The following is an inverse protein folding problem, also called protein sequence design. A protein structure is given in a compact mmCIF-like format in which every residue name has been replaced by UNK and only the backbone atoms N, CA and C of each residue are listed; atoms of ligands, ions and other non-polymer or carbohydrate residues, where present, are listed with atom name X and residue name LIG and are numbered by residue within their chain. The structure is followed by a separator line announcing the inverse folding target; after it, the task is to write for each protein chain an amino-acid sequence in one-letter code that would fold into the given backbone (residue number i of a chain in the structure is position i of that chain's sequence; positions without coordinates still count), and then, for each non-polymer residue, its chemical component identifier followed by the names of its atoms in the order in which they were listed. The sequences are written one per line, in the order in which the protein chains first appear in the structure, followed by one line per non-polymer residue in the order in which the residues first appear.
data_IF_999852095452
#
_entry.id   IF_999852095452
#
_cell.length_a   1.000
_cell.length_b   1.000
_cell.length_c   1.000
_cell.angle_alpha   90.00
_cell.angle_beta   90.00
_cell.angle_gamma   90.00
#
_symmetry.space_group_name_H-M   'P 1'
#
loop_
_entity.id
_entity.type
_entity.pdbx_description
1 polymer ?
#
# COMPACT_ATOMS: atom_id res chain seq x y z
N UNK A 1 20.60 -46.76 14.07
CA UNK A 1 19.38 -45.94 13.99
C UNK A 1 18.20 -46.67 13.27
N UNK A 2 17.13 -46.54 13.85
CA UNK A 2 15.81 -47.30 12.82
C UNK A 2 15.89 -46.94 11.61
N UNK A 3 15.63 -47.92 10.49
CA UNK A 3 15.50 -47.81 9.41
C UNK A 3 13.97 -46.32 8.95
N UNK A 4 14.58 -45.31 8.00
CA UNK A 4 13.54 -44.33 7.73
C UNK A 4 12.59 -44.69 6.69
N UNK A 5 11.70 -44.98 6.48
CA UNK A 5 10.61 -45.63 5.55
C UNK A 5 10.41 -44.29 4.46
N UNK A 6 9.90 -44.27 3.46
CA UNK A 6 8.78 -43.80 2.82
C UNK A 6 7.91 -43.44 3.19
N UNK A 7 7.15 -42.34 3.20
CA UNK A 7 5.76 -42.15 3.37
C UNK A 7 4.59 -42.32 2.41
N UNK A 8 3.97 -43.08 2.87
CA UNK A 8 3.30 -44.00 1.94
C UNK A 8 1.72 -44.00 2.55
N UNK A 9 1.72 -43.10 3.91
CA UNK A 9 0.05 -42.83 4.25
C UNK A 9 -0.12 -41.75 3.16
N UNK A 10 -1.55 -42.34 1.77
CA UNK A 10 -2.03 -41.19 1.55
C UNK A 10 -2.18 -39.44 1.93
N UNK A 11 -2.50 -39.55 3.37
CA UNK A 11 -3.06 -38.28 4.14
C UNK A 11 -2.19 -37.82 4.59
N UNK A 12 -0.55 -38.19 4.83
CA UNK A 12 0.46 -37.83 5.08
C UNK A 12 1.41 -37.12 3.78
N UNK A 13 1.45 -37.83 2.40
CA UNK A 13 2.12 -37.03 1.48
C UNK A 13 2.22 -35.75 1.04
N UNK A 14 2.90 -34.81 0.94
CA UNK A 14 3.09 -33.78 0.57
C UNK A 14 2.35 -33.87 -1.24
N UNK A 15 1.42 -32.49 -1.37
CA UNK A 15 0.66 -32.69 -1.96
C UNK A 15 0.69 -31.13 -2.59
N UNK A 16 1.37 -30.02 -1.86
CA UNK A 16 1.03 -29.09 -2.26
C UNK A 16 2.75 -28.99 -3.28
N UNK A 17 2.31 -27.94 -4.41
CA UNK A 17 3.05 -27.94 -5.45
C UNK A 17 4.13 -27.22 -4.90
N UNK A 18 4.14 -26.12 -4.13
CA UNK A 18 5.28 -25.07 -3.40
C UNK A 18 6.11 -25.99 -2.71
N UNK A 19 5.26 -26.39 -1.55
CA UNK A 19 6.28 -27.06 -1.09
C UNK A 19 7.06 -28.45 -1.80
N UNK A 20 6.58 -29.09 -2.63
CA UNK A 20 7.40 -30.03 -3.39
C UNK A 20 8.67 -29.30 -4.22
N UNK A 21 8.18 -27.96 -4.53
CA UNK A 21 9.13 -26.91 -5.83
C UNK A 21 10.15 -26.71 -4.42
N UNK A 22 9.86 -26.19 -3.48
CA UNK A 22 11.10 -25.68 -2.53
C UNK A 22 11.57 -27.11 -1.58
N UNK A 23 11.24 -28.51 -1.39
CA UNK A 23 12.23 -29.43 -0.93
C UNK A 23 13.11 -29.90 -2.30
N UNK A 24 12.60 -29.99 -3.48
CA UNK A 24 13.47 -30.34 -4.71
C UNK A 24 14.65 -29.13 -4.66
N UNK A 25 14.67 -28.22 -4.11
CA UNK A 25 15.73 -26.53 -4.64
C UNK A 25 16.79 -26.85 -3.20
N UNK A 26 15.84 -27.53 -2.16
CA UNK A 26 16.81 -27.79 -0.79
C UNK A 26 17.42 -29.09 -0.60
N UNK A 27 17.19 -30.33 -1.83
CA UNK A 27 17.72 -31.55 -2.05
C UNK A 27 16.91 -31.62 -1.17
N UNK A 28 15.50 -32.06 -0.64
CA UNK A 28 15.23 -32.74 0.30
C UNK A 28 14.14 -33.66 -0.55
N UNK A 29 14.55 -34.79 -0.66
CA UNK A 29 13.58 -36.16 -1.06
C UNK A 29 12.36 -36.03 -0.36
N UNK A 30 11.15 -35.53 -0.33
CA UNK A 30 9.58 -35.54 -0.49
C UNK A 30 8.75 -36.19 -0.19
N UNK A 31 9.50 -37.96 -0.75
CA UNK A 31 8.96 -39.27 -0.69
C UNK A 31 8.82 -39.80 1.22
N UNK A 32 9.99 -38.42 2.05
CA UNK A 32 10.67 -38.76 3.55
C UNK A 32 9.67 -37.73 3.87
N UNK A 33 9.62 -37.04 3.77
CA UNK A 33 8.57 -35.42 3.90
C UNK A 33 6.99 -36.04 4.31
N UNK A 34 6.51 -36.17 5.54
CA UNK A 34 5.27 -36.12 6.15
C UNK A 34 4.61 -34.97 6.00
N UNK A 35 3.49 -34.71 5.89
CA UNK A 35 2.58 -34.02 6.42
C UNK A 35 2.44 -34.27 8.06
N UNK A 36 2.52 -33.24 8.79
CA UNK A 36 2.55 -33.89 10.04
C UNK A 36 1.60 -33.04 10.89
N UNK A 37 1.16 -31.89 11.21
CA UNK A 37 0.01 -31.47 11.46
C UNK A 37 -0.67 -30.51 10.91
N UNK A 38 -1.65 -30.25 10.39
CA UNK A 38 -2.24 -28.36 9.95
C UNK A 38 -2.51 -28.03 11.39
N UNK A 39 -2.42 -26.76 11.13
CA UNK A 39 -2.06 -25.85 12.85
C UNK A 39 -1.01 -26.38 13.58
N UNK A 40 -0.70 -25.55 14.73
CA UNK A 40 -0.02 -26.06 15.74
C UNK A 40 -0.55 -26.93 16.62
N UNK A 41 -0.35 -27.33 16.94
CA UNK A 41 -1.61 -28.15 18.50
C UNK A 41 -1.57 -27.95 19.36
N UNK A 42 -2.87 -27.43 20.54
CA UNK A 42 -3.00 -26.58 21.64
C UNK A 42 -1.91 -27.47 22.82
N UNK A 43 -1.37 -28.14 22.61
CA UNK A 43 -0.78 -28.97 23.20
C UNK A 43 0.33 -28.18 24.41
N UNK A 44 0.92 -27.19 24.56
CA UNK A 44 1.70 -25.85 24.97
C UNK A 44 1.14 -24.56 25.55
N UNK A 45 -0.19 -24.02 25.41
CA UNK A 45 -0.46 -23.31 26.07
C UNK A 45 -0.48 -22.02 25.28
N UNK A 46 0.17 -21.71 24.15
CA UNK A 46 0.41 -20.71 23.76
C UNK A 46 -0.81 -20.75 22.05
N UNK A 47 -1.15 -19.75 21.61
CA UNK A 47 -2.41 -19.28 20.56
C UNK A 47 -1.96 -20.05 19.39
N UNK A 48 -2.96 -20.60 18.33
CA UNK A 48 -3.09 -21.25 17.26
C UNK A 48 -2.17 -20.18 16.19
N UNK A 49 -1.37 -21.00 15.44
CA UNK A 49 -1.72 -20.33 13.98
C UNK A 49 -2.39 -20.56 12.95
N UNK A 50 -3.84 -19.79 12.66
CA UNK A 50 -4.35 -20.39 11.46
C UNK A 50 -3.90 -20.28 10.29
N UNK A 51 -2.58 -19.52 10.33
CA UNK A 51 -1.85 -19.19 9.00
C UNK A 51 -1.13 -20.69 8.58
N UNK A 52 -0.39 -21.46 9.21
CA UNK A 52 0.62 -22.51 9.07
C UNK A 52 0.25 -24.04 9.17
N UNK A 53 0.54 -24.36 8.09
CA UNK A 53 1.00 -26.27 7.39
C UNK A 53 2.09 -26.20 8.64
N UNK A 54 2.40 -27.56 8.77
CA UNK A 54 3.90 -27.81 9.79
C UNK A 54 4.06 -29.42 8.51
N UNK A 55 5.14 -29.74 8.03
CA UNK A 55 5.98 -31.18 7.59
C UNK A 55 7.22 -31.50 8.34
N UNK A 56 7.07 -32.43 8.45
CA UNK A 56 8.18 -33.31 8.57
C UNK A 56 8.88 -33.93 7.74
N UNK A 57 10.42 -33.84 7.84
CA UNK A 57 11.60 -34.57 7.16
C UNK A 57 12.00 -35.71 7.81
N UNK A 58 11.43 -37.08 7.68
CA UNK A 58 11.84 -38.07 8.37
C UNK A 58 13.38 -38.40 8.05
N UNK A 59 14.30 -38.13 7.96
CA UNK A 59 15.74 -37.95 7.61
C UNK A 59 16.35 -37.36 8.50
N UNK A 60 16.28 -36.37 8.57
CA UNK A 60 16.63 -35.27 9.50
C UNK A 60 16.19 -35.19 10.76
N UNK A 61 14.98 -35.06 10.56
CA UNK A 61 14.03 -34.95 11.79
C UNK A 61 13.39 -33.28 11.56
N UNK A 62 13.98 -32.47 10.93
CA UNK A 62 14.21 -31.01 10.45
C UNK A 62 12.35 -30.85 10.20
N UNK A 63 11.72 -29.82 10.83
CA UNK A 63 10.44 -29.12 10.79
C UNK A 63 10.43 -28.27 9.38
N UNK A 64 9.06 -28.27 8.73
CA UNK A 64 9.06 -27.86 7.66
C UNK A 64 7.84 -26.48 8.02
N UNK A 65 7.37 -25.38 7.98
CA UNK A 65 6.48 -24.72 8.28
C UNK A 65 6.22 -23.81 7.19
N UNK A 66 5.16 -24.14 6.80
CA UNK A 66 4.27 -23.38 5.42
C UNK A 66 3.76 -22.10 6.08
N UNK A 67 3.55 -20.85 5.84
CA UNK A 67 3.02 -19.97 6.30
C UNK A 67 2.15 -18.99 5.24
N UNK A 68 0.74 -19.15 5.36
CA UNK A 68 0.02 -19.28 4.16
C UNK A 68 -0.64 -17.73 4.81
N UNK A 69 -0.93 -16.69 3.93
CA UNK A 69 -1.23 -15.30 4.11
C UNK A 69 -2.88 -15.29 4.81
N UNK A 70 -3.55 -16.89 4.70
CA UNK A 70 -4.90 -16.17 4.93
C UNK A 70 -5.26 -17.31 5.67
N UNK A 71 -6.17 -17.46 6.44
CA UNK A 71 -6.70 -18.38 7.92
C UNK A 71 -7.39 -19.44 7.27
N UNK A 72 -7.03 -20.79 7.53
CA UNK A 72 -7.76 -22.16 6.99
C UNK A 72 -8.99 -22.35 8.25
N UNK A 73 -8.79 -22.40 9.41
CA UNK A 73 -9.72 -22.72 10.87
C UNK A 73 -10.23 -21.33 11.34
N UNK A 74 -11.38 -21.45 12.08
CA UNK A 74 -11.76 -20.07 12.82
C UNK A 74 -11.07 -20.61 14.39
N UNK A 75 -10.84 -19.82 15.21
CA UNK A 75 -10.73 -19.86 16.74
C UNK A 75 -10.62 -20.81 17.46
N UNK A 76 -12.56 -21.81 17.13
CA UNK A 76 -12.99 -23.33 17.36
C UNK A 76 -12.21 -24.30 16.98
N UNK A 77 -11.38 -23.86 16.04
CA UNK A 77 -10.68 -25.39 14.87
C UNK A 77 -11.65 -25.87 13.90
N UNK A 78 -13.20 -24.50 13.97
CA UNK A 78 -13.85 -25.20 12.66
C UNK A 78 -12.97 -24.68 11.28
N UNK A 79 -13.30 -25.81 10.01
CA UNK A 79 -12.32 -25.37 9.09
C UNK A 79 -13.57 -24.15 8.24
N UNK A 80 -12.69 -22.95 7.72
CA UNK A 80 -13.06 -22.63 7.03
C UNK A 80 -13.76 -22.75 5.86
N UNK A 81 -15.07 -22.10 5.22
CA UNK A 81 -15.42 -23.01 4.22
C UNK A 81 -15.73 -21.63 3.24
N UNK A 82 -15.25 -21.79 1.95
CA UNK A 82 -15.25 -20.36 1.08
C UNK A 82 -16.28 -20.43 0.55
N UNK A 83 -17.56 -19.21 0.04
CA UNK A 83 -18.48 -19.77 -0.31
C UNK A 83 -19.86 -18.80 0.28
N UNK A 84 -21.10 -18.76 -0.58
CA UNK A 84 -22.20 -18.22 -0.28
C UNK A 84 -23.38 -19.60 -0.21
N UNK A 85 -23.89 -19.57 0.81
CA UNK A 85 -25.26 -20.67 0.52
C UNK A 85 -26.56 -20.05 0.42
N UNK A 86 -27.40 -19.69 -0.19
CA UNK A 86 -28.84 -19.34 -0.39
C UNK A 86 -29.80 -19.72 0.85
N UNK A 87 -30.81 -19.15 1.77
CA UNK A 87 -31.84 -19.31 2.36
C UNK A 87 -32.61 -18.51 1.77
N UNK A 88 -33.63 -18.68 1.81
CA UNK A 88 -34.75 -18.06 0.92
C UNK A 88 -34.27 -16.96 -0.14
N UNK A 89 -34.91 -15.92 0.45
CA UNK A 89 -34.35 -14.71 -0.12
C UNK A 89 -33.51 -13.68 -0.13
N UNK A 90 -32.54 -14.51 0.87
CA UNK A 90 -30.89 -14.03 1.12
C UNK A 90 -29.66 -15.15 1.25
N UNK A 91 -28.21 -14.65 0.69
CA UNK A 91 -27.13 -15.01 0.83
C UNK A 91 -26.36 -14.99 2.10
N UNK A 92 -25.96 -15.92 2.54
CA UNK A 92 -25.54 -15.96 3.71
C UNK A 92 -24.09 -17.15 3.61
N UNK A 93 -22.84 -16.05 4.03
CA UNK A 93 -21.45 -16.70 3.92
C UNK A 93 -21.37 -17.91 4.96
N UNK A 94 -20.66 -18.69 4.50
CA UNK A 94 -20.36 -20.23 4.75
C UNK A 94 -19.63 -20.15 5.80
N UNK A 95 -18.96 -21.10 6.74
CA UNK A 95 -18.09 -20.74 7.78
C UNK A 95 -17.17 -20.08 7.75
N UNK A 96 -16.85 -18.90 7.87
CA UNK A 96 -15.44 -17.84 7.90
C UNK A 96 -15.07 -16.84 9.62
N UNK A 97 -14.01 -16.37 9.06
CA UNK A 97 -13.91 -15.62 10.32
C UNK A 97 -14.98 -14.27 10.78
N UNK A 98 -16.11 -14.06 9.74
CA UNK A 98 -16.75 -12.90 9.80
C UNK A 98 -17.85 -14.29 9.24
N UNK A 99 -19.33 -13.23 9.48
CA UNK A 99 -20.64 -13.47 9.41
C UNK A 99 -20.90 -12.81 8.35
N UNK A 100 -21.24 -12.55 6.88
CA UNK A 100 -22.00 -12.09 5.99
C UNK A 100 -23.47 -12.44 5.38
N UNK A 101 -24.57 -11.53 5.60
CA UNK A 101 -25.38 -11.70 5.11
C UNK A 101 -26.01 -10.92 4.00
N UNK A 102 -26.41 -11.30 2.67
CA UNK A 102 -26.94 -10.64 1.87
C UNK A 102 -28.27 -10.15 1.23
N UNK A 103 -29.32 -9.49 1.24
CA UNK A 103 -30.67 -9.27 1.28
C UNK A 103 -30.69 -8.28 0.36
N UNK A 104 -31.14 -8.41 -0.95
CA UNK A 104 -31.34 -8.06 -2.07
C UNK A 104 -29.90 -7.00 -2.40
N UNK A 105 -29.82 -5.61 -1.89
CA UNK A 105 -28.27 -4.84 -3.05
C UNK A 105 -27.85 -4.59 -1.26
N UNK A 106 -28.28 -4.84 -0.01
CA UNK A 106 -27.93 -5.01 1.67
C UNK A 106 -27.20 -6.07 1.66
N UNK A 107 -25.76 -4.83 2.08
CA UNK A 107 -24.89 -6.31 3.19
C UNK A 107 -24.69 -6.34 4.22
N UNK A 108 -24.31 -6.81 5.12
CA UNK A 108 -24.30 -6.80 6.10
C UNK A 108 -23.25 -7.94 6.52
N UNK A 109 -21.94 -7.40 7.46
CA UNK A 109 -20.88 -8.18 7.62
C UNK A 109 -20.47 -8.06 9.31
N UNK A 110 -20.07 -9.04 10.05
CA UNK A 110 -20.03 -9.11 11.63
C UNK A 110 -18.83 -9.88 11.88
N UNK A 111 -17.99 -9.19 12.64
CA UNK A 111 -16.89 -9.47 12.68
C UNK A 111 -17.25 -11.08 13.75
N UNK A 112 -16.48 -12.71 13.77
CA UNK A 112 -16.86 -13.19 14.66
C UNK A 112 -15.50 -13.82 15.96
N UNK A 113 -14.39 -12.84 15.46
CA UNK A 113 -13.62 -12.95 16.64
C UNK A 113 -12.60 -11.48 16.44
N UNK A 114 -11.86 -11.27 17.29
CA UNK A 114 -10.95 -10.13 17.18
C UNK A 114 -9.69 -9.90 15.71
N UNK A 115 -9.71 -8.89 15.37
CA UNK A 115 -9.01 -8.80 14.07
C UNK A 115 -7.44 -8.14 14.29
N UNK A 116 -6.57 -8.53 13.87
CA UNK A 116 -5.17 -7.87 13.98
C UNK A 116 -5.71 -6.02 13.39
N UNK A 117 -6.48 -5.80 12.43
CA UNK A 117 -7.00 -4.39 12.31
C UNK A 117 -7.49 -3.68 13.75
N UNK A 118 -7.87 -4.60 14.22
CA UNK A 118 -8.41 -3.36 15.70
C UNK A 118 -9.65 -3.72 16.15
N UNK A 119 -10.54 -4.27 14.62
CA UNK A 119 -12.19 -4.45 14.82
C UNK A 119 -11.99 -5.80 15.61
N UNK A 120 -13.43 -5.76 16.07
CA UNK A 120 -13.48 -6.38 17.21
C UNK A 120 -14.39 -7.49 17.11
N UNK A 121 -14.58 -8.03 17.93
CA UNK A 121 -15.67 -9.65 17.92
C UNK A 121 -17.25 -8.70 17.86
N UNK A 122 -17.90 -9.15 17.48
CA UNK A 122 -19.46 -8.70 17.30
C UNK A 122 -19.02 -6.96 16.48
N UNK A 123 -18.49 -6.65 16.18
CA UNK A 123 -18.49 -4.97 15.27
C UNK A 123 -18.59 -5.55 13.96
N UNK A 124 -19.79 -4.84 13.60
CA UNK A 124 -20.56 -5.15 12.58
C UNK A 124 -20.71 -3.60 11.22
N UNK A 125 -20.71 -4.12 10.33
CA UNK A 125 -20.96 -2.90 9.12
C UNK A 125 -22.22 -3.23 8.63
N UNK A 126 -23.46 -2.42 8.26
CA UNK A 126 -24.52 -2.84 6.98
C UNK A 126 -24.41 -1.96 5.98
N UNK A 127 -24.06 -2.08 4.98
CA UNK A 127 -24.17 -1.15 3.71
C UNK A 127 -24.85 -0.98 2.51
N UNK A 128 -25.39 -0.15 1.75
CA UNK A 128 -26.55 -0.36 1.01
C UNK A 128 -25.75 0.39 -0.56
N UNK A 129 -24.66 -0.24 -1.06
CA UNK A 129 -24.09 0.45 -2.61
C UNK A 129 -25.07 0.97 -3.22
N UNK A 130 -24.85 2.25 -3.81
CA UNK A 130 -25.38 2.80 -4.72
C UNK A 130 -24.67 3.14 -5.91
N UNK A 131 -24.68 3.28 -7.30
CA UNK A 131 -23.92 3.58 -8.50
C UNK A 131 -24.66 4.76 -9.43
N UNK A 132 -23.72 5.44 -9.50
CA UNK A 132 -23.99 6.73 -10.03
C UNK A 132 -23.32 6.95 -11.27
N UNK A 133 -23.74 6.98 -12.21
CA UNK A 133 -23.05 7.64 -13.94
C UNK A 133 -23.35 9.31 -14.44
N UNK A 134 -22.47 10.42 -13.94
CA UNK A 134 -22.94 11.58 -14.27
C UNK A 134 -23.63 11.94 -13.61
N UNK A 135 -23.23 11.38 -12.35
CA UNK A 135 -24.55 12.45 -11.57
C UNK A 135 -25.72 11.78 -11.48
N UNK A 136 -26.40 10.64 -12.00
CA UNK A 136 -27.49 9.71 -12.16
C UNK A 136 -27.20 8.75 -11.74
N UNK A 137 -28.37 8.05 -10.51
CA UNK A 137 -28.45 6.74 -10.26
C UNK A 137 -28.70 5.27 -11.08
N UNK A 138 -27.78 4.42 -11.21
CA UNK A 138 -27.77 3.51 -11.69
C UNK A 138 -28.46 2.52 -10.97
N UNK A 139 -29.46 1.79 -11.50
CA UNK A 139 -29.68 0.53 -10.49
C UNK A 139 -29.31 -1.06 -10.87
N UNK A 140 -29.15 -1.80 -10.85
CA UNK A 140 -29.13 -3.29 -11.13
C UNK A 140 -30.43 -3.78 -11.65
N UNK A 141 -30.55 -4.63 -12.86
CA UNK A 141 -31.10 -4.91 -14.05
C UNK A 141 -32.15 -5.94 -12.77
N UNK A 142 -31.56 -6.40 -11.68
CA UNK A 142 -32.13 -7.44 -10.80
C UNK A 142 -31.87 -7.21 -9.88
N UNK A 143 -32.40 -7.21 -8.36
CA UNK A 143 -32.02 -6.72 -6.96
C UNK A 143 -31.87 -7.90 -6.59
N UNK A 144 -32.34 -9.29 -6.99
CA UNK A 144 -31.21 -10.13 -6.50
C UNK A 144 -30.06 -10.85 -7.33
N UNK A 145 -28.73 -10.82 -6.46
CA UNK A 145 -27.71 -11.20 -7.48
C UNK A 145 -27.47 -12.81 -7.88
N UNK A 146 -26.88 -12.98 -8.50
CA UNK A 146 -26.53 -14.48 -9.25
C UNK A 146 -25.65 -14.62 -8.44
N UNK A 147 -25.63 -16.06 -7.59
CA UNK A 147 -24.28 -16.95 -7.23
C UNK A 147 -23.54 -17.47 -8.45
N UNK A 148 -22.39 -17.00 -9.11
CA UNK A 148 -21.69 -17.55 -10.01
C UNK A 148 -21.06 -19.09 -8.99
N UNK A 149 -20.99 -19.90 -10.11
CA UNK A 149 -20.84 -21.32 -10.00
C UNK A 149 -19.28 -21.39 -10.15
N UNK A 150 -18.45 -20.33 -10.83
CA UNK A 150 -17.09 -20.35 -10.66
C UNK A 150 -16.59 -18.75 -10.05
N UNK A 151 -15.55 -18.60 -9.59
CA UNK A 151 -14.61 -17.35 -9.30
C UNK A 151 -14.32 -16.65 -10.60
N UNK A 152 -14.57 -15.54 -11.38
CA UNK A 152 -14.06 -15.19 -12.14
C UNK A 152 -12.44 -14.68 -11.65
N UNK A 153 -12.27 -14.71 -11.08
CA UNK A 153 -10.63 -14.17 -10.44
C UNK A 153 -10.09 -15.43 -10.22
N UNK A 154 -10.78 -16.48 -9.49
CA UNK A 154 -9.71 -17.31 -9.18
C UNK A 154 -10.85 -19.08 -9.31
N UNK A 155 -10.58 -19.47 -10.38
CA UNK A 155 -11.68 -20.88 -10.75
C UNK A 155 -11.57 -21.77 -9.68
N UNK A 156 -10.70 -22.15 -8.70
CA UNK A 156 -10.79 -23.25 -8.15
C UNK A 156 -12.09 -22.69 -6.81
N UNK A 157 -11.98 -21.95 -6.90
CA UNK A 157 -12.99 -21.06 -6.11
C UNK A 157 -14.55 -21.19 -6.87
N UNK A 158 -15.33 -22.14 -5.91
CA UNK A 158 -17.17 -22.17 -6.86
C UNK A 158 -17.83 -21.54 -5.76
N UNK A 159 -19.02 -20.80 -6.23
CA UNK A 159 -20.09 -20.67 -5.60
C UNK A 159 -19.53 -19.21 -4.17
N UNK A 160 -18.34 -18.34 -4.58
CA UNK A 160 -18.11 -17.73 -2.92
C UNK A 160 -17.86 -16.43 -4.23
N UNK A 161 -18.77 -16.07 -5.21
CA UNK A 161 -19.55 -14.64 -5.84
C UNK A 161 -20.29 -15.02 -5.70
N UNK A 162 -20.98 -13.55 -5.57
CA UNK A 162 -22.34 -12.58 -5.95
C UNK A 162 -22.47 -11.73 -6.68
N UNK A 163 -22.70 -11.81 -7.75
CA UNK A 163 -22.84 -10.61 -9.21
C UNK A 163 -24.04 -10.07 -9.31
N UNK A 164 -24.37 -8.63 -9.21
CA UNK A 164 -25.51 -7.89 -9.77
C UNK A 164 -24.75 -7.37 -10.91
N UNK A 165 -25.86 -7.44 -11.70
CA UNK A 165 -25.74 -6.86 -13.43
C UNK A 165 -26.52 -5.00 -13.22
N UNK A 166 -25.28 -4.21 -13.87
CA UNK A 166 -26.12 -2.79 -13.60
C UNK A 166 -26.37 -2.39 -15.06
N UNK A 167 -25.84 -3.39 -16.26
CA UNK A 167 -26.08 -3.40 -17.54
C UNK A 167 -24.55 -2.68 -18.06
N UNK A 168 -24.59 -1.17 -17.50
CA UNK A 168 -22.76 -0.69 -17.72
C UNK A 168 -21.78 -1.45 -17.04
N UNK A 169 -21.73 -1.97 -15.87
CA UNK A 169 -20.94 -2.91 -15.04
C UNK A 169 -21.54 -3.86 -14.33
N UNK A 170 -20.60 -4.75 -13.77
CA UNK A 170 -20.88 -5.77 -12.72
C UNK A 170 -20.35 -5.41 -11.18
N UNK A 171 -21.59 -5.86 -10.56
CA UNK A 171 -20.89 -5.74 -9.53
C UNK A 171 -20.81 -7.29 -8.63
N UNK A 172 -19.34 -6.97 -8.34
CA UNK A 172 -19.49 -8.73 -7.14
C UNK A 172 -19.20 -8.41 -5.91
N UNK A 173 -19.37 -9.61 -5.24
CA UNK A 173 -19.01 -9.44 -4.13
C UNK A 173 -18.26 -11.04 -4.10
N UNK A 174 -17.18 -11.27 -3.14
CA UNK A 174 -16.38 -12.01 -3.20
C UNK A 174 -15.82 -12.38 -1.67
N UNK A 175 -16.45 -13.88 -1.14
CA UNK A 175 -15.89 -14.29 -0.20
C UNK A 175 -14.37 -15.05 -0.78
N UNK A 176 -13.58 -15.32 0.43
CA UNK A 176 -12.41 -15.34 0.48
C UNK A 176 -12.28 -16.16 1.88
N UNK A 177 -11.09 -16.83 2.24
CA UNK A 177 -10.61 -16.78 3.48
C UNK A 177 -10.21 -16.09 4.41
N UNK A 178 -10.92 -15.78 5.52
CA UNK A 178 -10.98 -14.45 6.53
C UNK A 178 -11.05 -13.54 5.65
N UNK A 179 -11.44 -13.05 4.53
CA UNK A 179 -11.52 -11.94 3.91
C UNK A 179 -13.26 -11.64 3.04
N UNK A 180 -14.23 -10.61 3.05
CA UNK A 180 -14.66 -10.32 1.72
C UNK A 180 -14.26 -9.24 1.08
N UNK A 181 -14.33 -9.13 -0.17
CA UNK A 181 -14.21 -8.59 -1.21
C UNK A 181 -15.58 -7.48 -2.32
N UNK A 182 -15.39 -6.42 -1.70
CA UNK A 182 -16.46 -6.04 -3.23
C UNK A 182 -15.75 -5.64 -4.45
N UNK A 183 -16.07 -5.42 -5.75
CA UNK A 183 -15.74 -4.73 -6.96
C UNK A 183 -16.96 -4.53 -7.61
N UNK A 184 -15.94 -3.26 -8.50
CA UNK A 184 -17.02 -2.89 -9.89
C UNK A 184 -15.89 -2.90 -10.99
N UNK A 185 -16.84 -3.58 -11.59
CA UNK A 185 -16.38 -4.11 -13.21
C UNK A 185 -17.04 -3.36 -14.35
N UNK A 186 -16.11 -2.62 -14.94
CA UNK A 186 -16.65 -1.82 -16.26
C UNK A 186 -15.75 -2.95 -17.13
N UNK A 187 -16.61 -3.48 -18.27
CA UNK A 187 -15.77 -4.12 -19.74
C UNK A 187 -15.78 -3.46 -20.90
N UNK A 188 -16.67 -1.93 -20.89
CA UNK A 188 -15.84 -0.73 -21.56
C UNK A 188 -16.61 0.22 -20.94
N UNK A 189 -16.14 1.36 -21.64
CA UNK A 189 -16.29 3.38 -21.65
C UNK A 189 -17.71 3.20 -21.17
N UNK A 190 -18.09 3.42 -19.48
CA UNK A 190 -19.78 4.01 -19.15
C UNK A 190 -19.89 4.90 -19.96
N UNK A 191 -19.12 6.04 -20.53
CA UNK A 191 -19.05 7.75 -21.27
C UNK A 191 -19.63 8.14 -19.77
N UNK A 192 -18.53 7.94 -18.97
CA UNK A 192 -19.02 8.91 -17.98
C UNK A 192 -18.32 8.68 -17.02
N UNK A 193 -18.40 9.84 -15.97
CA UNK A 193 -17.79 9.23 -14.48
C UNK A 193 -18.65 8.79 -13.45
N UNK A 194 -17.59 7.81 -12.74
CA UNK A 194 -18.36 6.71 -12.08
C UNK A 194 -18.27 7.47 -10.57
N UNK A 195 -19.77 7.64 -9.86
CA UNK A 195 -19.60 7.42 -8.08
C UNK A 195 -20.49 6.48 -7.58
N UNK A 196 -19.87 5.84 -6.57
CA UNK A 196 -20.48 5.13 -5.55
C UNK A 196 -20.48 5.44 -4.04
N UNK A 197 -21.92 5.25 -3.39
CA UNK A 197 -22.43 5.33 -2.35
C UNK A 197 -22.44 4.09 -1.43
N UNK A 198 -21.67 3.68 -0.23
CA UNK A 198 -22.05 2.83 0.28
C UNK A 198 -22.90 2.64 1.15
N UNK A 199 -23.28 3.69 1.53
CA UNK A 199 -24.22 3.82 2.80
C UNK A 199 -23.96 3.32 3.84
N UNK A 200 -22.82 2.98 4.60
CA UNK A 200 -22.49 2.16 5.61
C UNK A 200 -22.61 2.82 6.94
N UNK A 201 -23.41 2.26 7.66
CA UNK A 201 -23.84 1.95 8.92
C UNK A 201 -23.64 0.73 10.21
N UNK A 202 -22.72 1.33 11.06
CA UNK A 202 -22.52 0.31 12.31
C UNK A 202 -21.55 0.65 12.84
N UNK A 203 -20.72 -0.06 13.92
CA UNK A 203 -19.88 0.05 14.61
C UNK A 203 -18.40 0.06 13.59
N UNK A 204 -18.27 -0.31 12.96
CA UNK A 204 -17.36 -0.80 11.80
C UNK A 204 -17.16 -0.09 10.36
N UNK A 205 -16.76 0.39 9.64
CA UNK A 205 -16.36 0.75 7.76
C UNK A 205 -15.77 -0.22 7.35
N UNK A 206 -16.31 -0.75 6.40
CA UNK A 206 -15.37 -1.20 5.19
C UNK A 206 -13.95 -0.27 4.70
N UNK A 207 -13.08 -0.65 4.03
CA UNK A 207 -12.03 -0.02 3.57
C UNK A 207 -12.52 0.36 2.25
N UNK A 208 -12.47 1.19 1.49
CA UNK A 208 -12.48 1.77 0.31
C UNK A 208 -11.45 1.99 -0.97
N UNK A 209 -11.69 1.59 -1.73
CA UNK A 209 -10.54 1.65 -2.89
C UNK A 209 -9.82 3.30 -2.99
N UNK A 210 -9.10 2.89 -3.75
CA UNK A 210 -7.95 4.20 -4.05
C UNK A 210 -9.02 5.16 -5.03
N UNK A 211 -9.99 5.37 -5.28
CA UNK A 211 -11.27 6.41 -5.71
C UNK A 211 -11.40 6.65 -4.23
N UNK A 212 -11.54 6.00 -2.84
CA UNK A 212 -12.35 6.65 -1.82
C UNK A 212 -11.95 8.19 -1.89
N UNK A 213 -13.23 9.25 -1.83
CA UNK A 213 -13.15 10.69 -1.15
C UNK A 213 -13.51 11.14 0.00
N UNK A 214 -14.20 9.80 0.46
CA UNK A 214 -14.29 9.57 2.10
C UNK A 214 -14.68 8.45 2.79
N UNK A 215 -14.74 8.05 3.82
CA UNK A 215 -15.62 6.75 4.77
C UNK A 215 -16.62 5.84 3.85
N UNK A 216 -17.40 6.86 3.31
CA UNK A 216 -18.71 5.83 2.35
C UNK A 216 -18.94 6.07 1.26
N UNK A 217 -17.72 7.16 -0.02
CA UNK A 217 -17.82 7.50 -1.22
C UNK A 217 -16.39 6.95 -2.09
N UNK A 218 -16.85 6.57 -3.05
CA UNK A 218 -15.97 6.44 -4.16
C UNK A 218 -16.22 7.31 -5.56
N UNK A 219 -15.03 7.90 -6.27
CA UNK A 219 -15.02 8.34 -7.13
C UNK A 219 -14.31 8.61 -8.41
N UNK A 220 -14.83 8.02 -9.86
CA UNK A 220 -13.71 7.74 -10.74
C UNK A 220 -13.77 9.01 -11.86
N UNK A 221 -13.20 9.56 -12.00
CA UNK A 221 -13.51 10.93 -13.08
C UNK A 221 -13.55 9.87 -14.48
N UNK A 222 -13.97 10.27 -15.31
CA UNK A 222 -14.79 10.25 -16.92
C UNK A 222 -12.88 10.01 -17.41
N UNK A 223 -12.27 10.47 -17.53
CA UNK A 223 -11.03 10.92 -18.37
C UNK A 223 -9.92 9.30 -17.20
N UNK A 224 -10.41 8.58 -16.40
CA UNK A 224 -10.17 7.23 -15.90
C UNK A 224 -10.99 6.32 -17.42
N UNK A 225 -11.23 6.74 -17.60
CA UNK A 225 -12.36 5.99 -18.74
C UNK A 225 -11.98 6.11 -20.25
N UNK A 226 -11.73 7.20 -20.19
CA UNK A 226 -11.37 7.81 -21.43
C UNK A 226 -10.06 7.58 -21.65
N UNK A 227 -8.95 7.73 -21.22
CA UNK A 227 -7.54 7.16 -21.31
C UNK A 227 -6.83 5.73 -22.47
N UNK A 228 -7.00 6.33 -23.52
CA UNK A 228 -6.57 5.89 -24.51
C UNK A 228 -5.40 4.12 -23.94
N UNK A 229 -5.40 4.16 -22.96
CA UNK A 229 -3.98 3.33 -22.19
C UNK A 229 -5.14 2.37 -21.80
N UNK A 230 -6.19 2.17 -21.47
CA UNK A 230 -7.04 2.11 -20.36
C UNK A 230 -7.62 0.65 -20.79
N UNK A 231 -7.07 -0.73 -19.66
CA UNK A 231 -7.45 -1.79 -20.79
C UNK A 231 -8.32 -2.22 -19.51
N UNK A 232 -9.31 -2.74 -20.72
CA UNK A 232 -11.00 -3.31 -19.85
C UNK A 232 -10.47 -4.73 -19.63
N UNK A 233 -11.28 -4.93 -18.60
CA UNK A 233 -12.36 -4.85 -17.74
C UNK A 233 -11.28 -3.80 -16.55
N UNK A 234 -11.56 -2.25 -16.87
CA UNK A 234 -11.42 -1.73 -15.64
C UNK A 234 -12.34 -2.28 -14.20
N UNK A 235 -11.17 -2.03 -13.20
CA UNK A 235 -12.12 -2.66 -11.51
C UNK A 235 -11.53 -1.97 -10.71
N UNK A 236 -13.13 -1.10 -10.18
CA UNK A 236 -12.71 -0.72 -8.82
C UNK A 236 -12.52 -1.68 -7.70
N UNK A 237 -11.12 -1.49 -7.50
CA UNK A 237 -10.78 -2.46 -6.39
C UNK A 237 -9.88 -1.98 -4.97
N UNK A 238 -9.94 -3.10 -4.26
CA UNK A 238 -8.80 -2.63 -2.72
C UNK A 238 -7.81 -1.66 -3.04
N UNK A 239 -7.84 -0.47 -2.52
CA UNK A 239 -6.21 0.17 -1.89
C UNK A 239 -5.64 0.01 -0.62
N UNK A 240 -4.43 0.08 -1.15
CA UNK A 240 -3.75 0.39 0.60
C UNK A 240 -3.56 2.11 0.94
N UNK A 241 -3.81 2.78 1.67
CA UNK A 241 -2.86 3.96 2.19
C UNK A 241 -1.96 3.44 3.14
N UNK A 242 -0.73 4.18 2.90
CA UNK A 242 0.51 3.85 4.15
C UNK A 242 0.86 5.43 4.48
N UNK A 243 1.18 4.95 5.72
CA UNK A 243 2.13 6.07 6.40
C UNK A 243 3.42 6.15 6.89
N UNK A 244 4.40 6.65 7.50
CA UNK A 244 5.64 6.63 7.83
C UNK A 244 5.26 6.48 9.38
N UNK A 245 6.09 5.71 9.99
CA UNK A 245 5.85 5.64 11.52
C UNK A 245 6.06 6.86 12.06
N UNK A 246 4.94 7.12 13.19
CA UNK A 246 5.33 8.03 14.07
C UNK A 246 6.60 8.39 15.13
N UNK A 247 7.27 9.11 15.26
CA UNK A 247 8.30 8.83 16.41
C UNK A 247 7.37 8.17 17.91
N UNK A 248 8.26 7.29 18.52
CA UNK A 248 9.49 6.64 17.75
C UNK A 248 9.12 5.61 16.93
N UNK A 249 9.98 5.58 15.84
CA UNK A 249 9.82 4.68 14.53
C UNK A 249 10.02 3.00 15.38
N UNK A 250 9.25 2.27 14.70
CA UNK A 250 9.51 0.96 14.81
C UNK A 250 9.40 -0.03 13.00
N UNK A 251 9.74 0.64 12.00
CA UNK A 251 9.78 0.13 10.98
C UNK A 251 10.27 1.02 9.64
N UNK A 252 9.62 2.28 9.53
CA UNK A 252 9.98 2.79 8.74
C UNK A 252 10.22 4.51 9.37
N UNK A 253 10.66 5.67 8.31
CA UNK A 253 11.17 7.47 8.97
C UNK A 253 10.52 7.75 7.99
N UNK A 254 10.39 9.36 8.45
CA UNK A 254 9.92 10.26 7.68
C UNK A 254 11.10 11.23 8.17
N UNK A 255 11.84 12.14 7.48
CA UNK A 255 12.66 13.36 8.16
C UNK A 255 13.30 14.36 6.98
N UNK A 256 14.50 14.89 7.15
CA UNK A 256 15.24 15.48 6.26
C UNK A 256 16.65 15.38 6.62
N UNK A 257 17.85 15.80 5.53
CA UNK A 257 18.88 16.00 5.82
C UNK A 257 19.23 17.31 5.20
N UNK A 258 20.10 17.84 5.98
CA UNK A 258 20.96 19.34 5.42
C UNK A 258 22.12 19.77 5.24
N UNK A 259 22.88 20.05 4.11
CA UNK A 259 23.97 20.76 4.15
C UNK A 259 23.89 22.06 4.66
N UNK A 260 24.66 22.58 5.84
CA UNK A 260 24.27 23.93 6.31
C UNK A 260 24.96 24.44 7.17
N UNK A 261 25.65 25.55 6.63
CA UNK A 261 26.28 26.29 6.98
C UNK A 261 25.76 27.82 7.88
N UNK A 262 26.73 28.41 8.67
CA UNK A 262 26.05 30.04 9.32
C UNK A 262 26.49 30.41 8.38
N UNK A 263 25.63 31.71 8.55
CA UNK A 263 25.51 32.67 7.50
C UNK A 263 27.04 33.60 7.43
N UNK A 264 27.50 34.00 6.43
CA UNK A 264 28.83 34.72 6.32
C UNK A 264 30.13 33.33 6.17
N UNK A 265 29.59 32.06 6.54
CA UNK A 265 30.45 30.78 6.50
C UNK A 265 30.05 29.89 5.05
N UNK A 266 29.30 30.45 4.08
CA UNK A 266 28.60 29.67 3.09
C UNK A 266 30.00 29.79 2.41
N UNK A 267 29.95 27.84 1.30
CA UNK A 267 30.61 27.52 0.31
C UNK A 267 30.52 27.20 -1.17
N UNK A 268 30.94 27.10 -1.96
CA UNK A 268 30.53 26.95 -3.30
C UNK A 268 29.37 26.16 -3.44
N UNK A 269 28.74 26.15 -4.51
CA UNK A 269 27.62 25.22 -4.48
C UNK A 269 28.15 23.39 -4.46
N UNK A 270 28.74 23.32 -5.61
CA UNK A 270 29.15 22.01 -5.85
C UNK A 270 30.27 21.76 -4.43
N UNK A 271 30.72 22.21 -3.45
CA UNK A 271 30.93 21.91 -1.75
C UNK A 271 29.58 21.30 -1.39
N UNK A 272 29.09 22.39 -1.27
CA UNK A 272 27.74 22.12 -0.78
C UNK A 272 26.52 20.66 -1.29
N UNK A 273 26.19 21.18 -2.56
CA UNK A 273 25.51 20.30 -2.90
C UNK A 273 26.27 18.76 -2.28
N UNK A 274 27.64 18.47 -3.02
CA UNK A 274 27.88 17.06 -2.88
C UNK A 274 28.78 16.86 -1.47
N UNK A 275 28.21 17.40 -0.47
CA UNK A 275 28.60 17.19 0.90
C UNK A 275 27.92 15.42 1.36
N UNK A 276 29.15 14.86 1.41
CA UNK A 276 28.71 13.41 2.25
C UNK A 276 28.00 13.09 3.83
N UNK A 277 28.41 14.16 4.46
CA UNK A 277 27.72 13.97 5.82
C UNK A 277 27.35 15.32 5.76
N UNK A 278 26.30 15.49 5.77
CA UNK A 278 25.49 17.07 6.35
C UNK A 278 25.71 17.67 7.77
N UNK A 279 25.42 18.28 7.96
CA UNK A 279 25.42 19.20 9.40
C UNK A 279 24.10 18.96 10.26
N UNK A 280 22.94 18.40 9.15
CA UNK A 280 21.83 18.52 10.22
C UNK A 280 21.06 17.33 9.61
N UNK A 281 20.26 16.41 10.68
CA UNK A 281 19.63 15.34 10.39
C UNK A 281 18.40 15.14 11.51
N UNK A 282 17.01 15.25 10.97
CA UNK A 282 15.81 15.83 11.95
C UNK A 282 15.01 13.96 11.30
N UNK A 283 14.50 13.75 12.28
CA UNK A 283 13.73 12.30 12.31
C UNK A 283 12.55 12.34 13.43
N UNK A 284 12.08 13.42 14.24
CA UNK A 284 11.41 13.95 14.84
C UNK A 284 10.78 15.26 14.69
N UNK A 285 11.17 15.84 13.99
CA UNK A 285 10.53 17.16 13.85
C UNK A 285 9.08 17.20 12.85
N UNK A 286 8.45 17.81 13.65
CA UNK A 286 7.10 18.47 13.06
C UNK A 286 7.19 18.54 11.13
N UNK A 287 8.11 19.56 11.04
CA UNK A 287 8.30 19.88 9.68
C UNK A 287 9.14 19.04 8.49
N UNK A 288 8.78 18.33 7.79
CA UNK A 288 10.06 17.93 6.86
C UNK A 288 10.00 18.88 5.65
N UNK A 289 11.35 19.24 5.72
CA UNK A 289 12.04 19.92 5.05
C UNK A 289 12.66 19.03 3.52
N UNK A 290 11.52 19.76 2.09
CA UNK A 290 11.71 18.91 1.07
C UNK A 290 12.50 19.64 0.51
N UNK A 291 12.43 20.46 -0.78
CA UNK A 291 13.24 21.33 -0.97
C UNK A 291 13.79 22.34 -0.74
N UNK A 292 14.50 22.76 -0.21
CA UNK A 292 15.00 24.35 0.28
C UNK A 292 16.53 24.52 -0.21
N UNK A 293 16.86 25.75 -0.36
CA UNK A 293 17.68 26.10 -0.88
C UNK A 293 18.07 27.82 -0.51
N UNK A 294 19.12 27.74 0.03
CA UNK A 294 19.73 29.24 0.69
C UNK A 294 20.87 29.63 0.49
N UNK A 295 21.09 30.97 -0.23
CA UNK A 295 22.31 31.76 -0.68
C UNK A 295 22.63 32.45 0.55
N UNK A 296 24.32 32.27 0.76
CA UNK A 296 24.49 32.95 1.80
C UNK A 296 24.97 34.80 1.61
N UNK A 297 25.55 35.50 2.48
CA UNK A 297 25.94 37.04 2.59
C UNK A 297 27.08 37.53 1.59
N UNK A 298 27.80 36.09 1.84
CA UNK A 298 28.95 36.41 1.04
C UNK A 298 28.96 36.15 -0.85
N UNK A 299 29.82 36.22 -1.37
CA UNK A 299 29.11 36.46 -2.87
C UNK A 299 29.93 35.32 -3.88
N UNK A 300 28.92 34.60 -4.23
CA UNK A 300 29.05 33.29 -4.73
C UNK A 300 28.92 32.14 -3.91
N UNK A 301 28.44 32.40 -2.70
CA UNK A 301 28.48 30.98 -1.56
C UNK A 301 27.17 31.00 -1.28
N UNK A 302 26.88 29.95 -0.88
CA UNK A 302 25.26 28.95 -0.56
C UNK A 302 25.81 28.69 1.18
N UNK A 303 24.74 28.03 1.88
CA UNK A 303 24.99 28.20 3.28
C UNK A 303 23.58 26.96 2.94
N UNK A 304 23.08 26.71 2.82
CA UNK A 304 21.69 25.73 2.86
C UNK A 304 21.18 24.88 1.82
N UNK A 305 21.28 23.71 1.55
CA UNK A 305 20.57 22.69 0.50
C UNK A 305 19.78 21.66 2.13
N UNK A 306 18.73 21.23 1.57
CA UNK A 306 17.83 20.41 2.48
C UNK A 306 16.98 19.33 1.42
N UNK A 307 17.09 18.13 1.88
CA UNK A 307 16.55 17.21 1.27
C UNK A 307 15.53 16.37 1.83
N UNK A 308 14.04 16.01 2.09
CA UNK A 308 13.31 15.41 2.18
C UNK A 308 13.65 13.78 2.26
N UNK A 309 13.39 13.04 3.48
CA UNK A 309 13.12 11.06 3.02
C UNK A 309 11.96 10.86 3.72
N UNK A 310 10.96 10.03 2.60
CA UNK A 310 10.12 9.11 3.06
C UNK A 310 10.00 7.88 3.08
N UNK A 311 10.20 7.08 4.38
CA UNK A 311 9.81 5.68 4.44
C UNK A 311 8.60 5.23 4.19
N UNK A 312 8.37 4.01 3.38
CA UNK A 312 6.89 3.64 3.69
C UNK A 312 6.84 2.03 3.37
N UNK A 313 6.26 1.32 4.75
CA UNK A 313 6.08 -0.14 4.52
C UNK A 313 4.74 -0.17 3.60
N UNK A 314 5.04 -1.05 2.57
CA UNK A 314 4.15 -1.62 1.42
C UNK A 314 3.69 -3.01 1.65
N UNK A 315 4.63 -3.75 1.97
CA UNK A 315 4.70 -5.41 2.63
C UNK A 315 3.32 -5.65 2.63
N UNK A 316 3.02 -5.13 3.68
CA UNK A 316 0.73 -5.65 3.78
C UNK A 316 0.14 -5.85 2.35
N UNK A 317 0.62 -5.22 1.28
CA UNK A 317 0.02 -5.72 0.06
C UNK A 317 0.30 -7.05 -0.34
N UNK A 318 0.94 -7.58 0.30
CA UNK A 318 1.82 -8.89 0.13
C UNK A 318 2.37 -9.71 -0.93
N UNK A 319 3.36 -10.35 -1.04
CA UNK A 319 4.29 -10.97 -1.81
C UNK A 319 3.86 -10.85 -3.47
N UNK A 320 2.41 -10.78 -3.88
CA UNK A 320 2.34 -11.17 -5.04
C UNK A 320 1.53 -10.11 -5.72
N UNK A 321 1.40 -9.20 -4.70
CA UNK A 321 0.49 -7.99 -5.51
C UNK A 321 1.41 -7.38 -6.38
N UNK A 322 0.56 -7.03 -8.04
CA UNK A 322 1.09 -6.01 -8.74
C UNK A 322 0.21 -4.87 -8.34
N UNK A 323 1.32 -3.82 -8.28
CA UNK A 323 0.81 -2.57 -7.95
C UNK A 323 0.97 -1.63 -9.88
N UNK A 324 -1.04 -1.40 -9.70
CA UNK A 324 -1.37 -0.62 -10.93
C UNK A 324 -0.58 0.85 -10.78
N UNK A 325 -0.60 1.43 -9.50
CA UNK A 325 -0.15 3.23 -9.74
C UNK A 325 -0.08 3.60 -8.22
N UNK A 326 0.09 4.75 -8.21
CA UNK A 326 0.72 4.96 -6.50
C UNK A 326 0.36 7.03 -6.89
N UNK A 327 -0.26 7.27 -5.53
CA UNK A 327 0.03 9.12 -5.51
C UNK A 327 0.74 8.84 -3.76
N UNK A 328 1.65 9.55 -3.82
CA UNK A 328 2.45 10.11 -2.96
C UNK A 328 1.19 11.43 -2.77
N UNK A 329 0.84 11.78 -1.20
CA UNK A 329 0.49 13.56 -0.62
C UNK A 329 1.04 13.49 0.11
N UNK A 330 1.77 15.07 -0.08
CA UNK A 330 2.55 15.66 0.92
C UNK A 330 1.99 16.69 1.43
N UNK A 331 1.21 17.17 2.87
CA UNK A 331 0.47 18.17 2.93
C UNK A 331 1.61 19.47 3.51
N UNK A 332 1.33 20.59 3.03
CA UNK A 332 2.26 21.77 2.85
C UNK A 332 2.38 22.11 4.15
N UNK A 333 3.78 22.54 4.82
CA UNK A 333 3.89 22.90 6.09
C UNK A 333 4.45 24.66 5.83
N UNK A 334 4.15 25.23 3.86
CA UNK A 334 4.09 26.18 3.71
C UNK A 334 5.36 26.29 3.17
N UNK A 335 5.62 27.59 2.22
CA UNK A 335 6.37 27.87 1.28
C UNK A 335 6.91 29.47 1.33
N UNK A 336 8.03 29.77 0.96
CA UNK A 336 8.48 31.09 1.08
C UNK A 336 9.78 31.20 0.09
N UNK A 337 9.92 32.31 -0.84
CA UNK A 337 10.52 32.65 -1.81
C UNK A 337 10.99 34.12 -1.70
N UNK A 338 12.45 34.46 -1.86
CA UNK A 338 12.91 35.99 -1.82
C UNK A 338 14.19 35.79 -2.63
N UNK A 339 14.08 35.22 -3.06
CA UNK A 339 14.98 34.97 -4.53
C UNK A 339 14.30 35.32 -5.61
N UNK A 340 15.03 36.18 -7.03
CA UNK A 340 14.20 37.10 -7.40
C UNK A 340 14.72 35.72 -8.90
N UNK A 341 15.88 35.33 -9.02
CA UNK A 341 16.17 34.31 -10.21
C UNK A 341 15.93 33.06 -10.13
N UNK A 342 15.43 32.33 -8.86
CA UNK A 342 15.73 30.74 -9.19
C UNK A 342 14.45 30.41 -7.97
N UNK A 343 14.01 29.40 -8.39
CA UNK A 343 12.84 28.59 -7.53
C UNK A 343 13.10 27.12 -7.49
N UNK A 344 12.51 26.35 -6.21
CA UNK A 344 12.34 25.46 -6.48
C UNK A 344 11.25 24.94 -6.54
N UNK A 345 11.83 23.68 -6.88
CA UNK A 345 10.61 22.67 -7.69
C UNK A 345 10.57 21.31 -6.73
N UNK A 346 9.96 20.67 -6.43
CA UNK A 346 9.74 19.76 -5.66
C UNK A 346 9.70 18.42 -6.90
N UNK A 347 10.24 17.50 -6.71
CA UNK A 347 9.72 15.71 -7.45
C UNK A 347 10.35 14.62 -6.75
N UNK A 348 9.91 13.85 -6.67
CA UNK A 348 9.98 12.32 -6.08
C UNK A 348 11.15 11.76 -6.40
N UNK A 349 12.28 11.05 -5.73
CA UNK A 349 13.09 10.50 -6.16
C UNK A 349 13.31 9.07 -5.18
N UNK A 350 14.39 8.47 -5.74
CA UNK A 350 15.07 7.51 -4.69
C UNK A 350 15.40 7.37 -3.55
N UNK A 351 15.64 7.66 -2.49
CA UNK A 351 16.33 7.44 -1.21
C UNK A 351 17.03 6.31 -0.86
N UNK A 352 18.26 6.47 -0.29
CA UNK A 352 18.48 5.14 0.59
C UNK A 352 19.49 5.61 1.81
N UNK A 353 18.50 5.62 2.68
CA UNK A 353 19.09 6.00 4.56
C UNK A 353 19.47 4.98 4.59
N UNK A 354 20.68 4.35 5.52
CA UNK A 354 21.56 3.56 6.10
C UNK A 354 20.59 2.23 7.23
N UNK A 355 19.32 3.28 7.43
CA UNK A 355 18.73 2.59 8.37
C UNK A 355 17.63 2.82 8.15
N UNK A 356 16.16 1.97 8.51
CA UNK A 356 14.66 2.52 8.14
C UNK A 356 14.27 3.14 9.11
N UNK A 357 14.32 3.25 10.44
CA UNK A 357 13.96 3.73 11.68
C UNK A 357 14.76 5.18 12.04
N UNK A 358 15.61 5.48 11.80
CA UNK A 358 16.14 6.79 11.88
C UNK A 358 16.98 7.39 10.27
N UNK A 359 17.13 9.11 10.29
CA UNK A 359 17.80 10.06 10.02
C UNK A 359 18.92 9.98 10.26
N UNK A 360 20.30 9.90 9.58
CA UNK A 360 21.36 10.46 10.23
C UNK A 360 22.27 11.30 9.43
N UNK A 361 22.87 12.32 9.97
CA UNK A 361 24.28 13.18 8.44
C UNK A 361 24.79 12.62 7.75
N UNK A 362 24.68 10.93 7.66
CA UNK A 362 25.70 10.76 6.36
C UNK A 362 24.49 9.98 5.09
N UNK A 363 23.26 10.12 6.17
CA UNK A 363 22.01 10.28 4.79
C UNK A 363 22.13 11.21 3.77
N UNK A 364 22.81 12.32 4.05
CA UNK A 364 22.96 13.25 2.73
C UNK A 364 23.80 12.92 1.88
N UNK A 365 24.31 11.77 1.59
CA UNK A 365 25.17 11.87 0.81
C UNK A 365 24.00 12.00 -0.81
N UNK A 366 24.87 12.73 -1.74
CA UNK A 366 24.08 12.57 -2.79
C UNK A 366 23.72 11.64 -3.56
N UNK A 367 24.68 10.25 -3.37
CA UNK A 367 24.85 9.11 -3.75
C UNK A 367 23.62 8.32 -3.18
N UNK A 368 23.43 8.97 -2.21
CA UNK A 368 21.89 8.12 -1.17
C UNK A 368 20.49 8.15 -2.19
N UNK A 369 20.44 9.76 -3.20
CA UNK A 369 19.18 10.28 -3.81
C UNK A 369 19.45 9.56 -5.31
N UNK A 370 18.57 9.27 -5.92
CA UNK A 370 18.18 8.88 -7.04
C UNK A 370 18.46 10.45 -7.91
N UNK A 371 18.26 9.84 -9.39
CA UNK A 371 18.42 11.36 -10.44
C UNK A 371 16.93 10.81 -11.19
N UNK A 372 16.73 9.76 -11.49
CA UNK A 372 15.10 9.63 -11.68
C UNK A 372 14.34 9.63 -11.25
N UNK A 373 13.55 10.54 -11.80
CA UNK A 373 11.81 11.44 -11.14
C UNK A 373 10.96 10.29 -11.31
N UNK A 374 10.40 9.88 -10.35
CA UNK A 374 9.27 8.73 -9.85
C UNK A 374 7.79 9.42 -10.01
N UNK A 375 7.92 10.82 -10.98
CA UNK A 375 6.54 11.70 -11.20
C UNK A 375 7.28 12.09 -12.67
N UNK A 376 6.24 12.15 -13.57
CA UNK A 376 6.50 13.23 -14.74
C UNK A 376 6.10 14.59 -14.73
N UNK A 377 5.40 14.87 -13.48
CA UNK A 377 5.43 16.35 -12.66
C UNK A 377 5.61 16.71 -11.43
N UNK A 378 6.76 17.66 -11.61
CA UNK A 378 7.33 17.81 -10.42
C UNK A 378 5.73 19.53 -9.87
N UNK A 379 6.10 19.85 -8.42
CA UNK A 379 5.13 20.86 -8.52
C UNK A 379 6.08 22.01 -8.16
N UNK A 380 6.33 23.40 -9.07
CA UNK A 380 6.96 24.38 -8.75
C UNK A 380 6.39 25.22 -7.74
N UNK A 381 7.78 25.80 -7.16
CA UNK A 381 6.99 26.87 -6.00
C UNK A 381 6.00 27.72 -5.94
N UNK A 382 5.70 28.39 -7.24
CA UNK A 382 4.32 29.17 -7.39
C UNK A 382 3.25 27.87 -7.54
N UNK A 383 3.09 26.66 -7.30
CA UNK A 383 1.81 25.95 -7.65
C UNK A 383 1.87 25.04 -5.87
N UNK A 384 3.15 25.02 -4.93
CA UNK A 384 2.80 24.46 -4.19
C UNK A 384 1.95 25.10 -3.44
N UNK A 385 1.20 23.60 -2.72
CA UNK A 385 -0.12 24.39 -1.92
C UNK A 385 0.42 25.03 -1.14
N UNK A 386 -0.93 26.06 -0.16
CA UNK A 386 -1.09 26.93 1.10
C UNK A 386 -0.72 25.84 2.13
N UNK A 387 0.03 26.54 3.21
CA UNK A 387 -0.32 25.46 4.56
C UNK A 387 -1.30 24.60 4.68
N UNK A 388 -1.40 23.58 5.10
CA UNK A 388 -2.54 22.61 5.54
C UNK A 388 -3.34 22.42 4.34
N UNK A 389 -2.79 22.32 2.94
CA UNK A 389 -3.22 21.75 1.72
C UNK A 389 -2.41 20.49 1.04
N UNK A 390 -2.91 19.82 0.51
CA UNK A 390 -2.61 18.52 -0.09
C UNK A 390 -1.66 18.85 -1.66
N UNK A 391 0.00 18.17 -1.55
CA UNK A 391 0.26 18.60 -3.27
C UNK A 391 0.48 16.71 -3.38
N UNK A 392 -0.14 16.71 -4.17
CA UNK A 392 -0.30 15.47 -5.21
C UNK A 392 0.91 15.00 -6.03
N UNK A 393 1.69 13.94 -5.66
CA UNK A 393 2.77 13.31 -6.82
C UNK A 393 2.05 12.22 -7.29
N UNK A 394 1.60 11.90 -8.57
CA UNK A 394 1.20 10.74 -9.39
C UNK A 394 2.35 10.24 -10.04
N UNK A 395 2.99 8.86 -9.14
CA UNK A 395 3.94 8.00 -9.99
C UNK A 395 4.14 7.47 -11.14
N UNK A 396 4.72 8.01 -11.84
CA UNK A 396 4.93 6.82 -13.51
C UNK A 396 5.57 5.42 -13.17
N UNK A 397 6.07 5.73 -14.96
CA UNK A 397 5.99 3.99 -14.39
C UNK A 397 7.46 3.16 -13.74
N UNK A 398 8.01 4.55 -14.06
CA UNK A 398 9.79 4.21 -12.97
C UNK A 398 9.72 4.18 -12.00
N UNK A 399 8.38 4.91 -10.81
CA UNK A 399 8.01 5.10 -9.65
C UNK A 399 7.51 4.26 -9.48
N UNK A 400 6.85 3.54 -10.18
CA UNK A 400 5.78 2.20 -9.82
C UNK A 400 6.47 0.62 -10.12
N UNK A 401 7.50 1.01 -10.76
CA UNK A 401 8.53 0.08 -10.90
C UNK A 401 9.93 -0.25 -9.95
N UNK A 402 9.72 0.83 -9.25
CA UNK A 402 10.32 0.79 -8.00
C UNK A 402 9.53 0.50 -6.76
N UNK A 403 8.81 1.34 -6.54
CA UNK A 403 7.57 0.55 -5.62
C UNK A 403 7.27 -1.28 -5.87
N UNK A 404 7.36 -1.88 -7.22
CA UNK A 404 7.53 -3.01 -6.92
C UNK A 404 8.34 -3.70 -6.62
N UNK A 405 9.64 -3.63 -6.98
CA UNK A 405 10.70 -3.89 -6.60
C UNK A 405 11.09 -3.89 -4.77
N UNK A 406 10.58 -2.89 -4.63
CA UNK A 406 10.56 -2.48 -3.12
C UNK A 406 9.67 -3.79 -2.30
N UNK A 407 8.50 -4.11 -2.83
CA UNK A 407 7.07 -4.81 -2.10
C UNK A 407 7.77 -6.47 -2.56
N UNK A 408 8.62 -6.75 -3.90
CA UNK A 408 9.24 -7.78 -3.99
C UNK A 408 10.51 -8.21 -2.98
N UNK A 409 10.76 -6.89 -2.49
CA UNK A 409 12.28 -6.98 -1.49
C UNK A 409 11.66 -7.24 0.09
N UNK A 410 11.90 -6.10 0.82
CA UNK A 410 11.93 -5.93 1.92
C UNK A 410 9.97 -5.50 2.32
N UNK A 411 9.32 -4.83 1.12
CA UNK A 411 8.49 -3.99 1.63
C UNK A 411 8.33 -2.87 1.66
N UNK A 412 10.06 -2.25 2.00
CA UNK A 412 10.00 -0.56 2.30
C UNK A 412 10.13 -0.09 1.09
N UNK A 413 9.29 0.96 0.70
CA UNK A 413 9.28 1.93 -0.32
C UNK A 413 10.02 3.00 -0.05
N UNK A 414 11.10 3.39 -0.16
CA UNK A 414 12.21 4.28 0.29
C UNK A 414 12.08 5.63 -0.87
N UNK A 415 11.76 6.87 -0.35
CA UNK A 415 11.40 8.19 -1.18
C UNK A 415 12.41 8.99 -0.90
N UNK A 416 12.92 9.97 -1.64
CA UNK A 416 13.52 11.38 -1.65
C UNK A 416 12.99 12.36 -1.91
N UNK A 417 12.49 13.53 -1.52
CA UNK A 417 11.95 14.73 -2.01
C UNK A 417 13.04 15.78 -2.68
N UNK A 418 13.41 15.86 -3.60
CA UNK A 418 14.49 16.90 -3.92
C UNK A 418 14.08 18.41 -5.01
N UNK A 419 14.73 18.80 -5.23
CA UNK A 419 14.38 19.73 -6.06
C UNK A 419 14.83 20.08 -7.68
N UNK A 420 13.93 19.80 -8.37
CA UNK A 420 14.36 19.37 -9.87
C UNK A 420 14.98 20.25 -10.68
N UNK A 421 15.49 21.05 -10.21
CA UNK A 421 15.77 22.44 -11.36
C UNK A 421 17.11 22.78 -11.37
N UNK A 422 17.66 22.57 -9.70
CA UNK A 422 19.38 22.72 -9.70
C UNK A 422 20.12 21.97 -8.59
N UNK A 423 18.87 20.83 -7.39
CA UNK A 423 19.69 19.95 -6.81
C UNK A 423 19.86 19.32 -7.51
N UNK A 424 18.76 18.13 -8.56
CA UNK A 424 18.92 17.32 -9.39
C UNK A 424 20.29 16.98 -10.44
N UNK A 425 19.77 18.04 -11.35
CA UNK A 425 20.48 18.51 -12.46
C UNK A 425 22.15 18.96 -11.93
N UNK A 426 22.52 19.23 -10.76
CA UNK A 426 23.56 19.68 -10.33
C UNK A 426 24.36 20.93 -11.08
N UNK A 427 22.35 22.01 -10.81
CA UNK A 427 22.87 23.73 -11.26
C UNK A 427 22.72 24.36 -11.02
N UNK A 428 24.07 25.16 -10.51
CA UNK A 428 24.18 26.29 -9.57
C UNK A 428 23.10 27.28 -9.80
N UNK A 429 22.34 27.63 -8.74
CA UNK A 429 21.55 28.94 -9.30
C UNK A 429 22.37 30.29 -9.40
N UNK A 430 21.25 31.24 -9.71
CA UNK A 430 22.40 32.73 -9.93
C UNK A 430 22.12 33.27 -8.33
N UNK A 431 23.33 33.31 -8.19
CA UNK A 431 23.68 34.03 -6.83
C UNK A 431 23.10 35.42 -6.56
N UNK A 432 22.37 35.23 -5.29
CA UNK A 432 21.82 36.73 -4.66
C UNK A 432 22.39 36.38 -3.33
N UNK A 433 22.26 37.76 -2.68
CA UNK A 433 22.52 37.86 -1.38
C UNK A 433 21.53 37.78 -0.70
N UNK A 434 21.93 36.84 0.63
CA UNK A 434 20.55 36.25 1.80
C UNK A 434 19.65 35.89 1.17
N UNK A 435 19.42 35.44 0.16
CA UNK A 435 18.33 34.92 -0.64
C UNK A 435 17.87 33.32 -0.40
N UNK A 436 16.89 32.96 -0.11
CA UNK A 436 16.05 30.97 -0.45
C UNK A 436 14.77 30.87 -0.96
N UNK A 437 14.89 29.42 -1.14
CA UNK A 437 13.68 29.12 -1.31
C UNK A 437 13.13 27.69 -0.61
N UNK A 438 12.57 28.25 -0.43
CA UNK A 438 11.63 26.45 -0.24
C UNK A 438 9.94 26.00 -0.22
N UNK A 439 10.11 25.06 -0.27
CA UNK A 439 8.42 24.58 -0.33
C UNK A 439 8.39 22.92 0.21
N UNK A 440 7.40 23.02 1.78
CA UNK A 440 8.21 21.85 2.77
C UNK A 440 6.91 21.35 3.24
N UNK A 441 6.86 20.35 3.56
CA UNK A 441 5.81 19.42 3.55
C UNK A 441 5.48 19.34 5.68
N UNK A 442 4.62 19.13 6.06
CA UNK A 442 4.49 18.02 7.28
C UNK A 442 5.04 16.79 7.53
N UNK A 443 5.65 16.44 8.64
CA UNK A 443 6.27 14.85 8.76
C UNK A 443 4.91 14.36 9.34
N UNK A 444 4.93 13.13 9.25
CA UNK A 444 4.09 12.32 10.19
C UNK A 444 3.62 12.44 11.87
N UNK A 445 4.85 13.49 12.10
CA UNK A 445 4.93 13.68 13.86
C UNK A 445 3.95 14.80 13.39
N UNK A 446 3.75 15.71 12.74
CA UNK A 446 2.17 16.00 12.94
C UNK A 446 0.97 15.85 13.32
N UNK A 447 0.84 14.66 13.01
CA UNK A 447 -0.47 13.78 13.20
C UNK A 447 -1.47 14.31 12.16
N UNK A 448 -2.94 13.68 12.46
CA UNK A 448 -3.84 14.27 12.34
C UNK A 448 -4.18 14.12 10.70
N UNK A 449 -4.61 14.69 10.13
CA UNK A 449 -5.00 14.89 8.20
C UNK A 449 -3.59 15.33 7.64
N UNK A 450 -2.79 15.76 8.33
CA UNK A 450 -1.13 16.52 7.79
C UNK A 450 -0.43 15.35 7.74
N UNK A 451 -0.65 14.42 7.91
CA UNK A 451 0.32 12.71 7.94
C UNK A 451 0.55 12.71 6.26
N UNK A 452 1.76 12.36 5.86
CA UNK A 452 2.11 11.55 4.64
C UNK A 452 1.31 10.44 4.18
N UNK A 453 0.95 10.61 2.74
CA UNK A 453 0.31 9.28 2.65
C UNK A 453 0.90 9.00 1.60
N UNK A 454 0.76 7.46 1.29
CA UNK A 454 1.01 6.79 -0.05
C UNK A 454 -0.35 6.12 -0.18
N UNK A 455 -0.83 6.71 -1.46
CA UNK A 455 -2.18 5.52 -1.69
C UNK A 455 -1.73 4.87 -2.87
N UNK A 456 -1.71 3.32 -3.08
CA UNK A 456 -1.17 2.64 -3.25
C UNK A 456 -2.49 1.54 -4.42
N UNK A 457 -2.75 1.74 -5.67
CA UNK A 457 -3.69 0.46 -6.18
C UNK A 457 -3.11 -0.21 -7.18
N UNK A 458 -3.61 -1.37 -6.44
CA UNK A 458 -3.04 -2.64 -6.69
C UNK A 458 -3.59 -3.78 -6.97
N UNK A 459 -2.96 -5.11 -7.93
CA UNK A 459 -4.33 -6.23 -8.13
C UNK A 459 -3.73 -7.22 -7.50
N UNK A 460 -4.33 -8.12 -6.67
CA UNK A 460 -3.57 -8.96 -5.69
C UNK A 460 -3.75 -9.98 -6.70
N UNK A 461 -2.69 -10.98 -7.61
CA UNK A 461 -3.12 -11.67 -7.56
C UNK A 461 -4.03 -13.23 -7.64
N UNK A 462 -4.76 -13.77 -8.83
CA UNK A 462 -5.21 -15.17 -8.35
C UNK A 462 -4.74 -15.88 -7.75
N UNK A 463 -5.08 -16.20 -6.33
CA UNK A 463 -4.54 -17.22 -5.61
C UNK A 463 -4.11 -18.71 -6.77
#
# INVERSE_FOLDING_TARGET
MPEVKKVTDPKKIVTDKRVLKRLVELGIDHHFVEFWHDYAPRSKGEEHSPYAKFYRDLKSNKRIMVVSGLPMVKPDGTKIQVGWLKQGNRYVSRPNLFSATVRGTQITLTCLNDQPSGVKTDDAVTYRPQLFLSGIEQFPLSNEPILLPRDPANPDYKKNVLEWDFGICKRRLRIIEGRVRGSWVFNTNPNGGIRVKYNQAGNHKIKLGPYAINADEEVMSQLVFDDPESEYPIKLKDSATYYPDAHVESDTVDGSVSSSYGIGSGVVWDTMHDLVTGHLAYSEDDPLRCASIKSDNSSGKWRQIARGILLLDISGLGPLAEIGGLTLTLVSDGKLQTSTNWEVENNIYSSNPAVNTAIALADNDKNDFGTTPYCDTSISFTNWAADGSDNDFVFNAAGIAAAQAALDGDGIFKLGVRDSTQDVPDTEPTWENAKYSYANAWSVDKGGASRPKLVVTYTSPKP
#
